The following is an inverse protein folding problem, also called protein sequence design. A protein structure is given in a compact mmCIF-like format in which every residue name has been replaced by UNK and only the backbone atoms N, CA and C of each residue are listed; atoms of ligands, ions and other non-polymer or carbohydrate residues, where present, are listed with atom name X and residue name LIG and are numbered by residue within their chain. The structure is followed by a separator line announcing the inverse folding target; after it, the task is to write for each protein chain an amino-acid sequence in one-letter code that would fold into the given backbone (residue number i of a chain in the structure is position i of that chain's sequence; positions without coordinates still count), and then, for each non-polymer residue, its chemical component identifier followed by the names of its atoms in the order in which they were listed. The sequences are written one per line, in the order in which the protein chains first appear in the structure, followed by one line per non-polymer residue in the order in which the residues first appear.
data_IF_502525794041
#
_entry.id   IF_502525794041
#
_cell.length_a   1.000
_cell.length_b   1.000
_cell.length_c   1.000
_cell.angle_alpha   90.00
_cell.angle_beta   90.00
_cell.angle_gamma   90.00
#
_symmetry.space_group_name_H-M   'P 1'
#
loop_
_entity.id
_entity.type
_entity.pdbx_description
1 polymer ?
#
# COMPACT_ATOMS: atom_id res chain seq x y z
N UNK A 1 -11.27 -3.87 -12.99
CA UNK A 1 -10.09 -2.67 -13.06
C UNK A 1 -9.13 -4.06 -11.99
N UNK A 2 -7.92 -3.06 -11.07
CA UNK A 2 -6.84 -3.46 -10.34
C UNK A 2 -6.76 -2.55 -9.32
N UNK A 3 -6.92 -3.05 -8.10
CA UNK A 3 -6.18 -2.43 -6.91
C UNK A 3 -4.98 -2.78 -6.81
N UNK A 4 -3.82 -1.92 -6.60
CA UNK A 4 -2.45 -2.40 -5.92
C UNK A 4 -2.03 -1.80 -4.82
N UNK A 5 -1.85 -2.40 -3.73
CA UNK A 5 -1.48 -2.31 -2.51
C UNK A 5 -0.07 -2.61 -2.04
N UNK A 6 0.55 -1.79 -1.72
CA UNK A 6 2.00 -2.51 -1.10
C UNK A 6 2.36 -2.93 0.61
N UNK A 7 2.76 -3.79 0.73
CA UNK A 7 2.77 -3.92 2.77
C UNK A 7 4.84 -4.60 2.46
N UNK A 8 5.39 -3.64 3.08
CA UNK A 8 6.93 -3.78 3.03
C UNK A 8 7.20 -4.21 1.54
N UNK A 9 7.93 -5.14 1.71
CA UNK A 9 8.20 -5.67 0.02
C UNK A 9 6.88 -6.38 -0.81
N UNK A 10 5.98 -6.77 -0.50
CA UNK A 10 5.15 -7.43 -0.89
C UNK A 10 4.09 -6.38 -1.30
N UNK A 11 3.14 -7.55 -1.99
CA UNK A 11 2.12 -6.76 -3.23
C UNK A 11 0.88 -7.08 -2.82
N UNK A 12 -0.21 -7.09 -2.29
CA UNK A 12 -1.58 -7.38 -2.71
C UNK A 12 -2.20 -7.32 -4.18
N UNK A 13 -2.61 -7.31 -5.24
CA UNK A 13 -3.71 -7.24 -5.76
C UNK A 13 -4.89 -7.64 -5.70
N UNK A 14 -5.92 -6.36 -5.89
CA UNK A 14 -7.37 -6.68 -5.93
C UNK A 14 -8.27 -6.54 -7.15
N UNK A 15 -8.69 -7.60 -7.59
CA UNK A 15 -8.94 -7.86 -9.31
C UNK A 15 -10.57 -8.15 -9.47
N UNK A 16 -11.18 -8.07 -10.56
CA UNK A 16 -12.14 -8.85 -11.16
C UNK A 16 -11.65 -9.77 -12.42
N UNK A 17 -10.66 -9.06 -12.43
CA UNK A 17 -9.66 -9.93 -14.36
C UNK A 17 -9.17 -10.75 -14.23
N UNK A 18 -9.59 -11.93 -14.13
CA UNK A 18 -9.02 -13.41 -14.21
C UNK A 18 -7.54 -13.56 -15.64
N UNK A 19 -7.52 -12.79 -16.41
CA UNK A 19 -6.69 -12.72 -17.12
C UNK A 19 -5.42 -12.35 -16.31
N UNK A 20 -5.25 -11.58 -15.77
CA UNK A 20 -4.11 -11.52 -14.67
C UNK A 20 -3.48 -12.63 -14.25
N UNK A 21 -3.80 -14.20 -14.32
CA UNK A 21 -3.47 -15.09 -14.13
C UNK A 21 -2.61 -15.39 -15.03
N UNK A 22 -2.33 -15.56 -15.98
CA UNK A 22 -2.01 -16.00 -17.41
C UNK A 22 -0.25 -15.38 -17.02
N UNK A 23 0.13 -14.38 -16.45
CA UNK A 23 1.30 -13.81 -16.30
C UNK A 23 1.85 -13.71 -14.90
N UNK A 24 1.78 -14.93 -14.12
CA UNK A 24 2.06 -14.95 -13.25
C UNK A 24 3.09 -15.92 -12.58
N UNK A 25 4.38 -15.17 -11.76
CA UNK A 25 5.32 -16.17 -10.98
C UNK A 25 5.23 -17.08 -10.29
N UNK A 26 6.03 -17.89 -9.27
CA UNK A 26 5.74 -18.92 -8.58
C UNK A 26 5.53 -18.49 -7.31
N UNK A 27 5.67 -17.24 -7.01
CA UNK A 27 5.72 -16.80 -5.65
C UNK A 27 4.44 -16.27 -5.38
N UNK A 28 3.49 -16.59 -5.68
CA UNK A 28 2.09 -15.53 -5.84
C UNK A 28 0.62 -16.55 -5.01
N UNK A 29 0.14 -16.03 -4.22
CA UNK A 29 -0.71 -17.07 -3.38
C UNK A 29 -2.28 -16.15 -3.99
N UNK A 30 -3.36 -16.85 -4.45
CA UNK A 30 -4.47 -16.50 -4.88
C UNK A 30 -5.91 -17.04 -4.37
N UNK A 31 -6.68 -16.27 -4.30
CA UNK A 31 -8.09 -16.35 -3.58
C UNK A 31 -9.05 -15.65 -4.49
N UNK A 32 -10.13 -16.68 -4.78
CA UNK A 32 -11.26 -16.04 -5.45
C UNK A 32 -12.25 -16.13 -4.48
N UNK A 33 -12.82 -14.78 -4.46
CA UNK A 33 -14.13 -14.55 -4.10
C UNK A 33 -13.85 -14.73 -2.54
N UNK A 34 -12.84 -14.19 -1.59
CA UNK A 34 -12.95 -14.52 -0.44
C UNK A 34 -13.61 -13.55 0.31
N UNK A 35 -14.70 -14.21 1.13
CA UNK A 35 -15.33 -13.25 2.34
C UNK A 35 -14.14 -12.47 3.35
N UNK A 36 -14.92 -11.63 4.25
CA UNK A 36 -14.06 -11.01 4.90
C UNK A 36 -12.98 -10.91 6.32
N UNK A 37 -13.84 -12.10 6.74
CA UNK A 37 -13.10 -13.10 7.57
C UNK A 37 -12.03 -13.95 7.08
N UNK A 38 -12.17 -14.50 5.85
CA UNK A 38 -10.84 -14.90 5.19
C UNK A 38 -9.65 -14.12 4.74
N UNK A 39 -10.09 -12.92 4.33
CA UNK A 39 -9.05 -11.77 4.43
C UNK A 39 -7.97 -11.29 5.77
N UNK A 40 -9.17 -11.41 6.85
CA UNK A 40 -8.29 -10.99 8.21
C UNK A 40 -7.33 -11.53 8.03
N UNK A 41 -7.19 -13.37 8.33
CA UNK A 41 -6.41 -14.12 8.57
C UNK A 41 -5.61 -14.50 7.02
N UNK A 42 -5.89 -14.08 5.99
CA UNK A 42 -4.78 -14.73 5.26
C UNK A 42 -4.14 -13.25 5.22
N UNK A 43 -4.38 -11.78 5.46
CA UNK A 43 -3.66 -10.78 5.37
C UNK A 43 -2.36 -11.07 6.59
N UNK A 44 -3.00 -11.62 7.88
CA UNK A 44 -2.03 -11.79 8.92
C UNK A 44 -1.46 -13.14 8.67
N UNK A 45 -1.37 -13.92 8.03
CA UNK A 45 -0.73 -15.40 7.41
C UNK A 45 0.07 -14.59 6.28
N UNK A 46 -0.23 -13.75 5.51
CA UNK A 46 0.76 -13.49 4.03
C UNK A 46 1.90 -11.79 5.09
N UNK A 47 1.65 -11.54 6.05
CA UNK A 47 2.58 -10.74 6.34
C UNK A 47 3.78 -11.41 6.88
N UNK A 48 3.55 -12.92 7.44
CA UNK A 48 4.66 -13.36 8.06
C UNK A 48 5.40 -14.73 7.24
N UNK A 49 4.84 -14.64 5.95
CA UNK A 49 5.09 -15.42 4.64
C UNK A 49 6.39 -15.34 3.59
N UNK A 50 7.52 -15.92 3.94
CA UNK A 50 8.62 -15.29 3.54
C UNK A 50 8.18 -15.98 2.10
N UNK A 51 7.72 -17.20 1.17
CA UNK A 51 7.34 -18.21 0.53
C UNK A 51 6.90 -16.95 -1.35
N UNK A 52 6.04 -16.26 -0.23
CA UNK A 52 4.98 -15.61 -0.72
C UNK A 52 5.26 -13.88 -1.13
N UNK A 53 5.67 -13.32 -2.29
CA UNK A 53 5.49 -11.89 -2.47
C UNK A 53 4.79 -11.41 -3.34
N UNK A 54 3.31 -11.93 -3.60
CA UNK A 54 1.98 -11.38 -3.79
C UNK A 54 0.91 -12.34 -3.73
N UNK A 55 -0.06 -11.30 -3.07
CA UNK A 55 -1.40 -12.15 -3.08
C UNK A 55 -2.62 -11.85 -3.94
N UNK A 56 -3.09 -12.29 -4.20
CA UNK A 56 -4.27 -12.00 -5.45
C UNK A 56 -5.42 -12.29 -5.05
N UNK A 57 -6.40 -11.08 -5.14
CA UNK A 57 -7.43 -11.85 -4.11
C UNK A 57 -8.86 -11.03 -5.47
N UNK A 58 -9.16 -12.19 -6.17
CA UNK A 58 -10.14 -12.34 -7.87
C UNK A 58 -11.86 -12.02 -6.44
N UNK A 59 -12.42 -10.93 -6.78
CA UNK A 59 -13.60 -10.73 -6.36
C UNK A 59 -14.59 -9.87 -7.80
N UNK A 60 -15.79 -10.20 -7.89
CA UNK A 60 -16.65 -9.97 -8.88
C UNK A 60 -17.51 -8.76 -8.79
N UNK A 61 -17.41 -8.14 -7.27
CA UNK A 61 -17.98 -7.28 -7.11
C UNK A 61 -17.05 -6.48 -6.60
N UNK A 62 -16.29 -6.11 -6.85
CA UNK A 62 -14.80 -5.26 -6.95
C UNK A 62 -14.77 -4.21 -6.21
N UNK A 63 -15.65 -3.38 -6.49
CA UNK A 63 -15.73 -2.05 -5.80
C UNK A 63 -15.95 -1.86 -4.26
N UNK A 64 -17.43 -2.64 -3.99
CA UNK A 64 -17.93 -2.83 -2.70
C UNK A 64 -16.87 -4.06 -1.84
N UNK A 65 -16.06 -4.87 -2.55
CA UNK A 65 -14.81 -5.80 -1.89
C UNK A 65 -13.95 -4.67 -1.26
N UNK A 66 -13.55 -4.20 -2.33
CA UNK A 66 -12.25 -2.91 -2.26
C UNK A 66 -12.73 -1.43 -0.66
N UNK A 67 -14.06 -0.92 -0.74
CA UNK A 67 -14.08 -0.40 0.62
C UNK A 67 -14.68 -1.16 1.56
N UNK A 68 -14.97 -2.35 1.62
CA UNK A 68 -14.76 -3.37 2.93
C UNK A 68 -13.23 -3.92 3.35
N UNK A 69 -12.72 -3.82 2.08
CA UNK A 69 -11.05 -4.46 2.38
C UNK A 69 -10.45 -3.06 3.33
N UNK A 70 -10.85 -1.76 2.37
CA UNK A 70 -10.60 -0.48 3.34
C UNK A 70 -10.45 -0.37 4.29
N UNK A 71 -11.86 -0.65 4.86
CA UNK A 71 -12.27 -0.07 5.87
C UNK A 71 -12.09 -0.99 6.70
N UNK A 72 -10.78 -2.06 6.87
CA UNK A 72 -10.11 -3.17 7.80
C UNK A 72 -9.11 -2.08 8.41
N UNK A 73 -8.86 -1.66 7.37
CA UNK A 73 -7.45 -0.82 8.13
C UNK A 73 -7.76 0.79 8.98
N UNK A 74 -7.08 1.05 9.60
CA UNK A 74 -6.57 2.58 10.07
C UNK A 74 -6.10 3.15 9.31
N UNK A 75 -6.63 4.44 8.34
CA UNK A 75 -5.99 5.08 7.69
C UNK A 75 -5.35 6.36 8.79
N UNK A 76 -3.91 6.46 8.20
CA UNK A 76 -3.22 8.04 8.87
C UNK A 76 -2.65 8.03 7.89
N UNK A 77 -2.77 9.76 7.57
CA UNK A 77 -3.06 10.65 6.65
C UNK A 77 -1.09 11.27 6.99
N UNK A 78 -0.54 11.69 6.35
CA UNK A 78 0.34 11.62 6.28
C UNK A 78 1.27 13.20 4.66
N UNK A 79 1.59 13.97 4.96
CA UNK A 79 1.86 14.72 4.20
C UNK A 79 3.39 15.38 4.18
N UNK A 80 4.31 15.69 3.17
CA UNK A 80 5.66 15.86 3.14
C UNK A 80 6.17 16.48 1.30
N UNK A 81 6.87 16.36 1.23
CA UNK A 81 7.96 17.35 0.24
C UNK A 81 8.98 16.29 -0.31
N UNK A 82 9.44 16.94 -1.59
CA UNK A 82 10.16 16.78 -2.60
C UNK A 82 11.50 17.74 -2.99
N UNK A 83 12.51 17.30 -1.56
CA UNK A 83 13.25 18.31 -1.60
C UNK A 83 14.56 18.07 -2.56
N UNK A 84 14.67 19.55 -3.42
CA UNK A 84 15.63 19.71 -4.11
C UNK A 84 16.80 20.14 -3.69
N UNK A 85 18.27 20.11 -3.89
CA UNK A 85 19.77 20.73 -3.81
C UNK A 85 19.07 21.95 -4.49
N UNK A 86 20.13 22.78 -4.33
CA UNK A 86 20.05 24.20 -5.37
C UNK A 86 20.40 23.85 -6.70
N UNK A 87 20.93 23.16 -7.16
CA UNK A 87 21.50 22.77 -8.96
C UNK A 87 19.91 22.11 -9.35
N UNK A 88 19.26 21.14 -8.36
CA UNK A 88 17.85 20.43 -9.02
C UNK A 88 18.42 19.30 -9.45
N UNK A 89 19.51 18.82 -9.24
CA UNK A 89 20.21 17.62 -10.03
C UNK A 89 20.04 16.37 -8.53
N UNK A 90 19.98 16.52 -7.17
CA UNK A 90 19.45 15.69 -6.30
C UNK A 90 18.79 16.21 -5.93
N UNK A 91 17.98 14.88 -5.52
CA UNK A 91 16.29 14.45 -4.10
C UNK A 91 17.28 14.33 -2.85
N UNK A 92 16.78 14.88 -2.02
CA UNK A 92 16.95 14.61 -0.33
C UNK A 92 15.92 13.59 -0.13
N UNK A 93 16.81 12.45 0.72
CA UNK A 93 15.91 11.23 1.11
C UNK A 93 16.24 11.00 2.48
N UNK A 94 15.23 10.67 3.61
CA UNK A 94 15.19 10.12 4.57
C UNK A 94 15.43 8.94 4.93
N UNK A 95 16.02 7.87 5.98
CA UNK A 95 16.08 6.92 6.08
C UNK A 95 15.30 6.61 7.38
N UNK A 96 13.97 5.69 6.85
CA UNK A 96 13.56 5.49 8.72
C UNK A 96 13.13 4.14 8.60
N UNK A 97 13.67 3.55 9.38
CA UNK A 97 13.62 1.67 9.68
C UNK A 97 13.90 1.05 8.69
N UNK A 98 14.91 1.48 8.75
CA UNK A 98 15.69 0.67 6.94
C UNK A 98 15.75 1.05 5.84
N UNK A 99 14.57 1.71 5.46
CA UNK A 99 13.67 2.03 3.93
C UNK A 99 14.58 3.81 3.95
N UNK A 100 14.46 3.53 2.53
CA UNK A 100 14.46 5.51 2.13
C UNK A 100 13.08 6.07 1.33
N UNK A 101 12.85 6.85 2.01
CA UNK A 101 11.78 7.83 2.07
C UNK A 101 11.79 9.27 1.53
N UNK A 102 10.82 9.99 1.32
CA UNK A 102 10.95 11.18 1.31
C UNK A 102 10.70 11.55 2.67
N UNK A 103 10.74 13.08 2.95
CA UNK A 103 10.61 13.94 3.51
C UNK A 103 9.08 13.97 4.05
N UNK A 104 8.70 13.39 4.77
CA UNK A 104 6.98 13.53 5.11
C UNK A 104 6.73 12.74 7.02
N UNK A 105 5.80 13.43 7.26
CA UNK A 105 4.91 12.91 8.62
C UNK A 105 3.36 12.92 8.70
N UNK A 106 2.80 12.75 9.69
CA UNK A 106 1.86 12.74 9.58
C UNK A 106 1.19 14.19 10.06
N UNK A 107 -0.40 13.64 9.26
CA UNK A 107 -1.13 15.35 9.33
C UNK A 107 -1.52 15.58 10.75
N UNK A 108 -1.35 16.39 11.29
CA UNK A 108 -2.32 16.58 12.60
C UNK A 108 -3.86 16.79 12.90
N UNK A 109 -4.70 16.47 13.83
CA UNK A 109 -5.99 16.98 13.40
C UNK A 109 -6.08 18.25 13.69
N UNK A 110 -6.96 18.61 12.46
CA UNK A 110 -7.25 20.10 12.30
C UNK A 110 -5.84 21.17 11.01
N UNK A 111 -5.08 20.06 10.73
CA UNK A 111 -4.39 20.40 10.18
C UNK A 111 -4.38 20.08 8.79
N UNK A 112 -3.98 20.96 7.52
CA UNK A 112 -3.89 21.11 6.38
C UNK A 112 -2.49 20.37 5.83
N UNK A 113 -2.84 19.54 4.54
CA UNK A 113 -1.80 18.66 4.02
C UNK A 113 -0.38 19.59 3.82
N UNK A 114 -0.83 20.90 3.08
CA UNK A 114 0.33 22.05 2.99
C UNK A 114 1.51 22.14 4.08
N UNK A 115 0.23 22.57 5.41
CA UNK A 115 0.76 22.77 6.87
C UNK A 115 1.03 21.96 7.07
N UNK A 116 1.26 20.66 7.34
CA UNK A 116 1.33 19.40 7.54
C UNK A 116 3.00 19.24 6.78
N UNK A 117 2.85 19.32 5.62
CA UNK A 117 4.09 19.13 4.58
C UNK A 117 5.23 20.49 5.14
N UNK A 118 5.03 21.46 4.93
CA UNK A 118 5.94 22.49 5.68
C UNK A 118 6.21 21.98 7.02
N UNK A 119 5.66 21.77 7.85
CA UNK A 119 6.08 21.48 9.22
C UNK A 119 7.51 20.01 9.60
N UNK A 120 7.10 19.22 8.38
CA UNK A 120 7.72 17.72 8.47
C UNK A 120 9.11 17.96 7.47
N UNK A 121 9.17 18.99 6.88
CA UNK A 121 9.84 19.39 5.89
C UNK A 121 10.44 20.48 6.23
N UNK A 122 10.64 21.38 7.28
CA UNK A 122 10.98 22.67 6.96
C UNK A 122 11.79 22.69 8.27
#
# INVERSE_FOLDING_TARGET
MIYKIFIKNKIILITDNIQILKHINEKVLIKYQPDLNEIIDLLKQFADDDLHQQLILINYKLEDFYIKFYNLFKVVLGAGGVVFNEEKDKILFILRNGVWDLPKGKIDYGESDEKAAIREVC
#
